data_IF_874129202976
#
_entry.id   IF_874129202976
#
_cell.length_a   1.000
_cell.length_b   1.000
_cell.length_c   1.000
_cell.angle_alpha   90.00
_cell.angle_beta   90.00
_cell.angle_gamma   90.00
#
_symmetry.space_group_name_H-M   'P 1'
#
loop_
_entity.id
_entity.type
_entity.pdbx_description
1 polymer ?
#
# COMPACT_ATOMS: atom_id res chain seq x y z
N UNK A 1 16.99 -2.69 14.82
CA UNK A 1 16.37 -1.21 14.33
C UNK A 1 15.20 -0.77 15.13
N UNK A 2 14.89 0.39 15.72
CA UNK A 2 13.68 1.48 16.00
C UNK A 2 13.42 1.62 15.34
N UNK A 3 11.84 1.59 15.45
CA UNK A 3 10.83 1.58 14.22
C UNK A 3 9.71 2.66 15.12
N UNK A 4 9.55 3.85 14.59
CA UNK A 4 9.25 5.10 15.05
C UNK A 4 7.10 4.91 15.31
N UNK A 5 6.84 3.28 15.71
CA UNK A 5 5.30 3.40 16.20
C UNK A 5 5.61 1.88 17.31
N UNK A 6 4.17 2.38 17.72
CA UNK A 6 3.89 1.23 18.38
C UNK A 6 3.32 0.13 17.60
N UNK A 7 1.80 0.64 16.01
CA UNK A 7 1.23 0.02 15.94
C UNK A 7 1.60 -1.31 15.14
N UNK A 8 0.94 -2.57 14.97
CA UNK A 8 1.55 -3.71 14.56
C UNK A 8 1.74 -3.58 13.23
N UNK A 9 2.63 -3.75 12.10
CA UNK A 9 3.06 -3.45 10.64
C UNK A 9 2.81 -5.44 10.13
N UNK A 10 2.39 -4.23 9.30
CA UNK A 10 1.46 -6.25 8.04
C UNK A 10 2.27 -6.21 7.06
N UNK A 11 3.07 -5.41 6.52
CA UNK A 11 3.75 -5.98 5.07
C UNK A 11 5.00 -4.78 4.78
N UNK A 12 6.05 -5.12 4.09
CA UNK A 12 7.36 -4.28 4.13
C UNK A 12 7.47 -4.87 2.67
N UNK A 13 8.00 -3.62 2.00
CA UNK A 13 8.43 -4.36 0.30
C UNK A 13 9.66 -3.80 -0.06
N UNK A 14 10.72 -3.84 -0.46
CA UNK A 14 11.80 -3.18 -1.00
C UNK A 14 11.80 -3.19 -2.75
N UNK A 15 12.62 -2.04 -2.72
CA UNK A 15 12.92 -1.21 -4.40
C UNK A 15 14.09 -1.93 -4.86
N UNK A 16 14.86 -1.50 -3.80
CA UNK A 16 16.83 -2.22 -3.85
C UNK A 16 16.94 -2.59 -2.32
N UNK A 17 18.16 -2.99 -2.66
CA UNK A 17 18.71 -3.03 -0.71
C UNK A 17 18.56 -2.15 -0.16
N UNK A 18 18.07 -0.79 -0.22
CA UNK A 18 18.35 0.16 0.94
C UNK A 18 16.88 0.90 0.40
N UNK A 19 16.08 0.93 0.10
CA UNK A 19 14.86 1.22 0.02
C UNK A 19 13.82 1.09 -0.04
N UNK A 20 13.26 1.35 1.17
CA UNK A 20 12.02 0.31 1.72
C UNK A 20 10.83 0.99 1.95
N UNK A 21 9.63 0.17 1.87
CA UNK A 21 8.21 0.88 2.74
C UNK A 21 7.68 0.02 3.77
N UNK A 22 7.07 -0.04 4.71
CA UNK A 22 6.58 -0.86 5.51
C UNK A 22 5.05 -0.29 6.24
N UNK A 23 4.05 -0.81 5.96
CA UNK A 23 2.52 -0.56 6.26
C UNK A 23 1.90 -1.25 7.57
N UNK A 24 1.21 -0.64 8.15
CA UNK A 24 0.28 -1.48 9.38
C UNK A 24 -1.21 -0.85 9.75
N UNK A 25 -1.55 -1.42 10.81
CA UNK A 25 -2.42 -1.15 11.23
C UNK A 25 -2.68 0.42 11.31
N UNK A 26 -3.85 1.15 11.63
CA UNK A 26 -3.99 2.90 11.75
C UNK A 26 -3.37 3.72 11.11
N UNK A 27 -3.39 3.00 9.59
CA UNK A 27 -2.60 3.99 8.47
C UNK A 27 -1.38 4.21 8.21
N UNK A 28 -0.23 3.04 9.21
CA UNK A 28 0.65 3.48 9.41
C UNK A 28 1.74 3.18 8.29
N UNK A 29 2.66 4.37 7.86
CA UNK A 29 3.72 4.01 6.63
C UNK A 29 4.99 4.45 6.82
N UNK A 30 6.04 3.63 6.83
CA UNK A 30 7.26 3.38 7.27
C UNK A 30 8.04 3.57 6.05
N UNK A 31 9.11 4.39 6.23
CA UNK A 31 9.95 4.25 4.57
C UNK A 31 11.57 4.09 5.32
N UNK A 32 12.30 3.56 4.44
CA UNK A 32 13.77 3.55 5.03
C UNK A 32 14.27 3.75 3.39
N UNK A 33 15.73 4.14 3.62
CA UNK A 33 16.76 4.76 2.67
C UNK A 33 17.97 4.05 3.48
N UNK A 34 17.66 3.18 4.56
CA UNK A 34 19.18 2.37 4.35
C UNK A 34 19.63 0.96 4.61
N UNK A 35 18.19 0.22 4.19
CA UNK A 35 18.64 -1.29 3.98
C UNK A 35 17.43 -1.50 5.44
N UNK A 36 16.68 -0.76 5.92
CA UNK A 36 16.03 -1.14 6.92
C UNK A 36 16.50 -0.61 8.06
N UNK A 37 17.52 -0.35 8.57
CA UNK A 37 18.49 0.21 9.40
C UNK A 37 17.61 1.40 10.16
N UNK A 38 17.25 2.01 10.04
CA UNK A 38 16.37 3.32 10.23
C UNK A 38 15.00 3.30 9.52
N UNK A 39 14.09 3.87 9.83
CA UNK A 39 12.36 4.16 9.48
C UNK A 39 11.89 5.26 10.02
N UNK A 40 11.28 5.86 9.13
CA UNK A 40 10.51 7.45 9.43
C UNK A 40 9.30 6.89 8.63
N UNK A 41 8.45 7.32 9.79
CA UNK A 41 7.35 7.43 9.74
C UNK A 41 6.70 8.64 8.71
N UNK A 42 6.09 8.24 7.58
CA UNK A 42 5.48 9.29 6.56
C UNK A 42 3.82 9.69 6.87
N UNK A 43 3.84 10.64 6.71
CA UNK A 43 2.16 11.12 6.32
C UNK A 43 1.03 10.79 5.10
N UNK A 44 0.15 10.19 5.64
CA UNK A 44 -0.75 10.21 4.87
C UNK A 44 -2.06 10.05 5.09
N UNK A 45 -3.78 10.55 4.77
CA UNK A 45 -4.69 11.00 5.29
C UNK A 45 -5.68 9.79 5.77
N UNK A 46 -5.23 8.65 4.78
CA UNK A 46 -6.06 7.49 5.46
C UNK A 46 -5.83 6.57 6.86
N UNK A 47 -6.47 6.61 7.81
CA UNK A 47 -6.52 5.90 8.85
C UNK A 47 -6.87 4.67 8.86
N UNK A 48 -6.92 3.97 7.62
CA UNK A 48 -7.61 2.74 7.98
C UNK A 48 -6.39 1.71 7.94
N UNK A 49 -6.68 0.42 8.42
CA UNK A 49 -5.87 -0.52 8.43
C UNK A 49 -5.20 -0.71 7.07
N UNK A 50 -3.92 -0.97 7.12
CA UNK A 50 -3.44 -1.66 5.29
C UNK A 50 -2.48 -2.57 5.47
N UNK A 51 -2.48 -3.43 5.10
CA UNK A 51 -2.25 -4.80 4.27
C UNK A 51 -1.59 -5.45 4.07
N UNK A 52 -0.85 -4.72 2.82
CA UNK A 52 -0.10 -4.92 1.75
C UNK A 52 0.12 -3.74 1.29
N UNK A 53 1.81 -4.14 0.35
CA UNK A 53 2.50 -3.06 -0.12
C UNK A 53 3.11 -3.42 -1.01
N UNK A 54 3.31 -2.83 -2.10
CA UNK A 54 4.49 -3.46 -2.88
C UNK A 54 5.10 -2.04 -3.95
N UNK A 55 5.91 -2.44 -4.29
CA UNK A 55 7.09 -1.34 -5.35
C UNK A 55 6.42 -2.02 -6.67
N UNK A 56 5.61 -1.11 -7.46
CA UNK A 56 5.32 -1.66 -8.54
C UNK A 56 6.06 -0.75 -10.39
N UNK A 57 7.36 -1.40 -10.07
CA UNK A 57 8.61 -1.08 -11.10
C UNK A 57 8.06 -0.50 -12.37
N UNK A 58 7.29 -1.41 -13.26
CA UNK A 58 6.45 -0.49 -14.67
C UNK A 58 6.25 0.73 -14.44
N UNK A 59 5.35 0.93 -13.28
CA UNK A 59 5.07 2.48 -13.63
C UNK A 59 5.79 3.15 -12.29
N UNK A 60 6.59 2.76 -12.23
CA UNK A 60 7.55 3.71 -10.75
C UNK A 60 6.82 4.67 -9.67
N UNK A 61 6.06 3.68 -8.90
CA UNK A 61 5.48 3.59 -7.86
C UNK A 61 5.42 2.81 -6.90
N UNK A 62 5.03 3.40 -5.58
CA UNK A 62 4.72 2.24 -4.42
C UNK A 62 2.85 2.22 -4.37
N UNK A 63 2.82 1.02 -4.12
CA UNK A 63 1.18 1.03 -3.88
C UNK A 63 0.70 0.08 -2.76
N UNK A 64 -0.10 0.38 -1.75
CA UNK A 64 -0.40 -0.52 -0.73
C UNK A 64 -2.30 -0.33 -1.17
N UNK A 65 -2.84 -1.62 -0.01
CA UNK A 65 -4.18 -1.71 -0.19
C UNK A 65 -4.65 -2.15 1.55
N UNK A 66 -5.78 -1.87 1.65
CA UNK A 66 -5.82 -2.55 3.44
C UNK A 66 -7.57 -2.46 3.40
N UNK A 67 -8.14 -2.22 4.87
CA UNK A 67 -9.85 -2.08 4.99
C UNK A 67 -9.97 -1.11 4.17
N UNK A 68 -11.49 -1.03 3.90
CA UNK A 68 -12.81 -0.24 3.55
C UNK A 68 -12.67 -0.43 2.18
N UNK A 69 -11.77 -1.32 1.03
CA UNK A 69 -11.56 -0.48 0.20
C UNK A 69 -10.43 0.33 -0.10
N UNK A 70 -9.41 0.77 0.87
CA UNK A 70 -8.61 1.59 0.95
C UNK A 70 -7.47 1.68 -0.13
N UNK A 71 -6.61 2.34 -0.97
CA UNK A 71 -5.84 2.19 -1.54
C UNK A 71 -4.49 3.61 -0.99
N UNK A 72 -3.14 3.13 -1.42
CA UNK A 72 -2.56 4.06 -1.16
C UNK A 72 -1.83 4.15 -2.26
N UNK A 73 -0.79 5.92 -2.69
CA UNK A 73 0.62 5.49 -3.57
C UNK A 73 1.47 6.57 -3.22
N UNK A 74 2.55 6.65 -3.60
CA UNK A 74 3.72 6.80 -3.75
C UNK A 74 4.66 7.05 -4.69
N UNK A 75 5.19 8.14 -5.55
CA UNK A 75 6.14 8.02 -6.19
C UNK A 75 7.59 7.63 -5.61
N UNK A 76 8.29 7.60 -6.62
CA UNK A 76 9.97 6.53 -6.03
C UNK A 76 10.53 7.50 -4.92
N UNK A 77 10.21 8.25 -4.38
CA UNK A 77 10.93 8.95 -3.35
C UNK A 77 9.70 8.54 -1.92
N UNK A 78 8.71 8.27 -2.10
CA UNK A 78 8.30 7.53 -0.97
C UNK A 78 7.15 8.78 0.01
N UNK A 79 7.60 10.12 -0.34
CA UNK A 79 6.94 11.08 0.41
C UNK A 79 6.08 11.56 -0.17
N UNK A 80 5.14 11.40 -1.59
CA UNK A 80 4.15 11.75 -1.64
C UNK A 80 3.00 11.05 -1.53
N UNK A 81 2.83 10.82 -0.36
CA UNK A 81 1.49 9.44 -0.43
C UNK A 81 0.12 10.16 -0.71
N UNK A 82 -0.30 9.40 -1.22
CA UNK A 82 -2.16 9.55 -1.70
C UNK A 82 -2.61 8.40 -1.08
N UNK A 83 -4.12 8.55 -0.75
CA UNK A 83 -4.78 7.62 -0.83
C UNK A 83 -6.17 7.91 -1.31
N UNK A 84 -6.73 6.73 -1.20
CA UNK A 84 -8.48 7.23 -2.06
C UNK A 84 -9.06 5.63 -1.67
N UNK A 85 -9.87 5.40 -2.34
CA UNK A 85 -10.96 4.17 -2.20
C UNK A 85 -11.21 3.48 -3.85
N UNK A 86 -11.25 2.53 -3.44
CA UNK A 86 -11.19 1.95 -4.91
C UNK A 86 -12.68 2.18 -5.16
N UNK A 87 -13.86 1.91 -4.42
CA UNK A 87 -15.38 2.42 -5.07
C UNK A 87 -15.62 2.62 -3.30
N UNK A 88 -16.69 3.69 -3.34
CA UNK A 88 -17.66 4.08 -2.56
C UNK A 88 -18.47 3.01 -1.60
N UNK A 89 -18.80 1.82 -2.66
CA UNK A 89 -19.87 0.97 -2.07
C UNK A 89 -18.71 -0.01 -1.92
N UNK A 90 -17.29 -0.20 -1.68
CA UNK A 90 -16.68 -1.62 -1.84
C UNK A 90 -16.05 -1.26 -0.35
N UNK A 91 -16.35 -1.61 0.79
CA UNK A 91 -15.95 -1.81 2.20
C UNK A 91 -14.82 -3.32 2.71
N UNK A 92 -14.68 -3.59 1.52
CA UNK A 92 -13.74 -5.04 1.67
C UNK A 92 -12.75 -4.77 2.41
N UNK A 93 -12.05 -5.71 2.68
CA UNK A 93 -10.52 -5.49 3.41
C UNK A 93 -9.55 -6.39 2.13
N UNK A 94 -8.78 -5.58 1.67
CA UNK A 94 -7.56 -6.58 0.78
C UNK A 94 -6.14 -6.85 1.87
N UNK A 95 -5.83 -7.72 1.30
CA UNK A 95 -4.73 -8.20 1.92
C UNK A 95 -3.22 -8.55 0.60
N UNK A 96 -3.58 -8.00 -0.31
CA UNK A 96 -2.57 -8.36 -1.15
C UNK A 96 -2.90 -7.60 -2.08
N UNK A 97 -1.37 -7.30 -2.85
CA UNK A 97 -1.57 -6.20 -4.19
C UNK A 97 -0.75 -6.79 -5.01
N UNK A 98 -0.88 -6.69 -6.26
CA UNK A 98 -0.07 -7.39 -7.12
C UNK A 98 -0.36 -6.09 -8.89
N UNK A 99 0.81 -5.75 -8.88
CA UNK A 99 0.68 -4.92 -10.25
C UNK A 99 0.75 -5.56 -11.17
N UNK A 100 0.35 -5.28 -12.23
CA UNK A 100 0.47 -6.11 -13.27
C UNK A 100 0.15 -5.41 -14.81
N UNK A 101 1.37 -4.65 -15.71
CA UNK A 101 0.97 -3.57 -16.48
C UNK A 101 0.91 -2.50 -15.92
N UNK A 102 -0.56 -1.55 -16.35
CA UNK A 102 -0.97 -0.17 -15.95
C UNK A 102 -2.31 -0.69 -14.84
N UNK A 103 -2.82 -2.11 -14.29
CA UNK A 103 -3.57 -2.62 -13.34
C UNK A 103 -2.91 -2.94 -12.17
N UNK A 104 -3.47 -3.23 -11.39
CA UNK A 104 -2.97 -3.95 -10.10
C UNK A 104 -4.19 -4.72 -9.22
N UNK A 105 -3.92 -6.36 -9.42
CA UNK A 105 -5.03 -7.15 -9.14
C UNK A 105 -4.99 -7.46 -7.53
N UNK A 106 -5.60 -6.79 -6.66
CA UNK A 106 -6.16 -7.29 -5.53
C UNK A 106 -7.17 -8.58 -4.97
N UNK A 107 -6.55 -9.00 -3.63
CA UNK A 107 -7.05 -10.25 -3.54
C UNK A 107 -7.51 -9.85 -1.65
N UNK A 108 -8.19 -9.95 -0.64
CA UNK A 108 -8.84 -10.35 0.45
C UNK A 108 -9.87 -10.60 0.37
N UNK A 109 -11.16 -9.95 0.77
CA UNK A 109 -12.39 -10.12 0.89
C UNK A 109 -13.29 -10.80 -0.69
N UNK A 110 -12.83 -10.11 -1.19
CA UNK A 110 -13.17 -10.35 -2.90
C UNK A 110 -11.92 -9.96 -3.46
N UNK A 111 -12.12 -10.10 -4.83
CA UNK A 111 -10.69 -10.52 -6.07
C UNK A 111 -11.06 -9.23 -6.88
N UNK A 112 -10.13 -8.93 -7.64
CA UNK A 112 -10.73 -8.02 -8.49
C UNK A 112 -9.44 -7.07 -9.26
N UNK A 113 -9.73 -6.08 -9.93
CA UNK A 113 -8.38 -5.53 -10.78
C UNK A 113 -8.96 -3.92 -10.69
N UNK A 114 -7.77 -3.28 -10.53
CA UNK A 114 -7.92 -1.42 -10.17
C UNK A 114 -6.86 -0.87 -11.38
N UNK A 115 -7.47 -0.37 -11.80
CA UNK A 115 -7.04 0.33 -13.25
C UNK A 115 -6.85 2.24 -12.88
N UNK A 116 -6.98 2.60 -11.69
CA UNK A 116 -6.77 4.03 -11.25
C UNK A 116 -8.49 4.61 -11.33
N UNK A 117 -8.69 4.41 -12.22
CA UNK A 117 -10.13 4.67 -12.60
C UNK A 117 -11.38 4.01 -12.25
N UNK A 118 -11.62 2.98 -12.21
CA UNK A 118 -12.16 1.84 -11.99
C UNK A 118 -11.87 0.33 -11.04
N UNK A 119 -13.03 0.34 -9.88
CA UNK A 119 -12.84 -1.09 -9.69
C UNK A 119 -13.62 -2.03 -10.29
N UNK A 120 -12.78 -3.23 -10.39
CA UNK A 120 -13.99 -4.31 -11.10
C UNK A 120 -13.80 -5.53 -10.62
N UNK A 121 -14.78 -5.91 -9.50
CA UNK A 121 -14.81 -7.10 -8.68
C UNK A 121 -14.90 -8.36 -9.57
N UNK A 122 -14.25 -9.63 -9.69
CA UNK A 122 -14.32 -10.69 -9.99
C UNK A 122 -15.84 -11.81 -9.36
N UNK A 123 -16.00 -12.03 -10.48
CA UNK A 123 -17.36 -13.08 -9.58
C UNK A 123 -18.55 -12.57 -9.47
N UNK A 124 -19.18 -11.00 -10.18
CA UNK A 124 -20.58 -10.88 -9.66
C UNK A 124 -20.58 -10.29 -11.23
#
# INVERSE_FOLDING_TARGET
PKVPVESSLMAVSFRNANEGVAVGLEGVVLTTRDGGRSWHREKQDSHAHLFDVTWDDANQRWLGVGALGTWIQAGPEANDWQSGRLDERDLAWHTRILPKGKEAWLAGANVGRWDEKRWHILGH
#
